data_IF_568299522615
#
_entry.id   IF_568299522615
#
_cell.length_a   1.000
_cell.length_b   1.000
_cell.length_c   1.000
_cell.angle_alpha   90.00
_cell.angle_beta   90.00
_cell.angle_gamma   90.00
#
_symmetry.space_group_name_H-M   'P 1'
#
loop_
_entity.id
_entity.type
_entity.pdbx_description
1 polymer ?
2 non-polymer ?
3 water ?
#
# COMPACT_ATOMS: atom_id res chain seq x y z
N UNK A 24 -9.14 28.49 -3.68
CA UNK A 24 -9.06 29.00 -2.32
C UNK A 24 -7.86 28.49 -1.54
N UNK A 25 -6.93 27.85 -2.23
CA UNK A 25 -5.70 27.38 -1.62
C UNK A 25 -4.65 28.47 -1.70
N UNK A 26 -3.71 28.44 -0.76
CA UNK A 26 -2.59 29.37 -0.86
C UNK A 26 -1.77 29.02 -2.10
N UNK A 27 -0.79 29.86 -2.40
CA UNK A 27 -0.02 29.53 -3.57
C UNK A 27 0.97 28.46 -3.15
N UNK A 28 1.37 28.45 -1.88
CA UNK A 28 2.26 27.42 -1.36
C UNK A 28 1.57 26.07 -1.31
N UNK A 29 0.30 26.04 -0.92
CA UNK A 29 -0.47 24.80 -0.93
C UNK A 29 -0.67 24.30 -2.36
N UNK A 30 -0.94 25.20 -3.30
CA UNK A 30 -1.14 24.78 -4.68
C UNK A 30 0.13 24.14 -5.25
N UNK A 31 1.28 24.76 -5.01
CA UNK A 31 2.55 24.18 -5.44
C UNK A 31 2.87 22.90 -4.68
N UNK A 32 2.34 22.76 -3.46
CA UNK A 32 2.56 21.55 -2.69
C UNK A 32 1.85 20.36 -3.31
N UNK A 33 0.59 20.54 -3.72
CA UNK A 33 -0.16 19.48 -4.37
C UNK A 33 0.48 19.13 -5.71
N UNK A 34 0.94 20.14 -6.45
CA UNK A 34 1.48 19.90 -7.78
C UNK A 34 2.74 19.07 -7.75
N UNK A 35 3.59 19.25 -6.73
CA UNK A 35 4.78 18.41 -6.63
C UNK A 35 4.41 16.98 -6.23
N UNK A 36 3.38 16.83 -5.38
CA UNK A 36 2.93 15.50 -5.00
C UNK A 36 2.32 14.79 -6.20
N UNK A 37 1.41 15.46 -6.92
CA UNK A 37 0.85 14.89 -8.13
C UNK A 37 1.93 14.59 -9.16
N UNK A 38 2.97 15.43 -9.21
CA UNK A 38 4.04 15.24 -10.19
C UNK A 38 4.86 13.99 -9.86
N UNK A 39 5.14 13.76 -8.58
CA UNK A 39 5.84 12.53 -8.18
C UNK A 39 4.98 11.30 -8.45
N UNK A 40 3.69 11.38 -8.15
CA UNK A 40 2.77 10.28 -8.46
C UNK A 40 2.74 10.00 -9.95
N UNK A 41 2.65 11.07 -10.76
CA UNK A 41 2.67 10.92 -12.21
C UNK A 41 3.88 10.13 -12.69
N UNK A 42 5.03 10.34 -12.08
CA UNK A 42 6.29 9.82 -12.57
C UNK A 42 6.61 8.42 -12.08
N UNK A 43 6.11 8.04 -10.90
CA UNK A 43 6.56 6.84 -10.22
C UNK A 43 5.46 5.81 -9.98
N UNK A 44 4.25 6.02 -10.51
CA UNK A 44 3.15 5.09 -10.36
C UNK A 44 2.77 4.58 -11.75
N UNK A 45 3.25 3.39 -12.10
CA UNK A 45 2.95 2.74 -13.37
C UNK A 45 1.56 2.13 -13.25
N UNK A 46 0.53 2.94 -13.53
CA UNK A 46 -0.84 2.51 -13.33
C UNK A 46 -1.23 1.36 -14.25
N UNK A 47 -0.50 1.12 -15.33
CA UNK A 47 -0.75 -0.01 -16.21
C UNK A 47 0.10 -1.23 -15.85
N UNK A 48 1.04 -1.09 -14.91
CA UNK A 48 1.88 -2.19 -14.46
C UNK A 48 2.66 -2.81 -15.61
N UNK A 49 3.04 -1.97 -16.59
CA UNK A 49 3.70 -2.46 -17.79
C UNK A 49 5.07 -3.05 -17.50
N UNK A 50 5.76 -2.54 -16.48
CA UNK A 50 7.13 -2.93 -16.18
C UNK A 50 7.20 -3.96 -15.05
N UNK A 51 6.09 -4.57 -14.70
CA UNK A 51 6.07 -5.71 -13.77
C UNK A 51 6.28 -6.97 -14.58
N UNK A 52 7.53 -7.45 -14.62
CA UNK A 52 7.91 -8.58 -15.45
C UNK A 52 8.73 -9.56 -14.63
N UNK A 53 8.94 -10.74 -15.20
CA UNK A 53 9.82 -11.77 -14.64
C UNK A 53 9.41 -12.17 -13.23
N UNK A 54 8.11 -12.13 -12.94
CA UNK A 54 7.62 -12.50 -11.62
C UNK A 54 7.36 -14.01 -11.56
N UNK A 55 7.46 -14.56 -10.36
CA UNK A 55 7.18 -15.96 -10.15
C UNK A 55 5.67 -16.21 -10.13
N UNK A 56 5.29 -17.43 -10.44
CA UNK A 56 3.89 -17.85 -10.49
C UNK A 56 3.74 -19.17 -9.77
N UNK A 57 2.53 -19.48 -9.28
CA UNK A 57 2.32 -20.75 -8.58
C UNK A 57 2.67 -21.94 -9.47
N UNK A 58 3.24 -22.96 -8.86
CA UNK A 58 3.67 -24.13 -9.60
C UNK A 58 2.51 -24.82 -10.30
N UNK A 59 2.86 -25.53 -11.36
CA UNK A 59 1.89 -26.24 -12.19
C UNK A 59 1.77 -27.67 -11.70
N UNK A 60 0.53 -28.15 -11.58
CA UNK A 60 0.24 -29.51 -11.10
C UNK A 60 0.83 -29.74 -9.71
N UNK A 78 4.33 -26.01 16.74
CA UNK A 78 3.16 -26.61 16.12
C UNK A 78 1.98 -25.66 16.19
N UNK A 79 1.82 -24.98 17.32
CA UNK A 79 0.80 -23.95 17.44
C UNK A 79 1.07 -22.78 16.51
N UNK A 80 2.30 -22.65 16.02
CA UNK A 80 2.63 -21.66 15.00
C UNK A 80 1.82 -21.92 13.73
N UNK A 81 2.13 -23.03 13.04
CA UNK A 81 1.48 -23.42 11.80
C UNK A 81 -0.03 -23.20 11.84
N UNK A 82 -0.63 -23.47 13.00
CA UNK A 82 -2.07 -23.25 13.16
C UNK A 82 -2.41 -21.78 13.13
N UNK A 83 -1.48 -20.89 13.49
CA UNK A 83 -1.71 -19.46 13.37
C UNK A 83 -1.41 -18.97 11.97
N UNK A 84 -0.33 -19.46 11.35
CA UNK A 84 -0.01 -19.09 9.98
C UNK A 84 -1.09 -19.58 9.02
N UNK A 85 -1.69 -20.74 9.33
CA UNK A 85 -2.87 -21.18 8.61
C UNK A 85 -3.95 -20.09 8.64
N UNK A 86 -4.26 -19.59 9.84
CA UNK A 86 -5.23 -18.50 9.95
C UNK A 86 -4.72 -17.22 9.31
N UNK A 87 -3.41 -17.00 9.31
CA UNK A 87 -2.85 -15.78 8.74
C UNK A 87 -3.04 -15.74 7.23
N UNK A 88 -2.70 -16.83 6.56
CA UNK A 88 -2.70 -16.87 5.08
C UNK A 88 -4.10 -17.06 4.55
N UNK A 89 -5.14 -16.82 5.34
CA UNK A 89 -6.50 -17.12 4.82
C UNK A 89 -7.15 -15.92 4.15
N UNK A 90 -6.34 -14.91 3.88
CA UNK A 90 -6.79 -13.65 3.22
C UNK A 90 -6.11 -13.53 1.86
N UNK A 91 -4.96 -14.21 1.72
CA UNK A 91 -4.16 -14.25 0.47
C UNK A 91 -4.89 -15.14 -0.56
N UNK A 92 -5.79 -16.02 -0.14
CA UNK A 92 -6.56 -16.83 -1.11
C UNK A 92 -7.24 -15.86 -2.06
N UNK A 93 -6.63 -15.69 -3.23
CA UNK A 93 -7.17 -14.82 -4.30
C UNK A 93 -6.88 -15.55 -5.60
N UNK A 94 -7.78 -15.48 -6.56
CA UNK A 94 -7.45 -16.03 -7.87
C UNK A 94 -6.62 -15.02 -8.65
N UNK A 95 -6.08 -15.46 -9.79
CA UNK A 95 -5.11 -14.66 -10.51
C UNK A 95 -5.37 -14.79 -12.00
N UNK A 96 -5.53 -13.65 -12.68
CA UNK A 96 -5.82 -13.63 -14.11
C UNK A 96 -4.68 -12.94 -14.84
N UNK A 97 -4.33 -13.48 -16.01
CA UNK A 97 -3.16 -13.09 -16.79
C UNK A 97 -3.56 -12.93 -18.25
N UNK A 98 -3.89 -11.70 -18.64
CA UNK A 98 -4.32 -11.41 -20.01
C UNK A 98 -3.11 -11.03 -20.86
N UNK A 99 -2.83 -11.83 -21.89
CA UNK A 99 -1.71 -11.56 -22.75
C UNK A 99 -2.03 -10.56 -23.84
N UNK A 100 -0.96 -10.01 -24.44
CA UNK A 100 -1.13 -9.03 -25.51
C UNK A 100 -1.78 -9.65 -26.75
N UNK A 101 -1.61 -10.96 -26.94
CA UNK A 101 -2.21 -11.63 -28.10
C UNK A 101 -3.69 -11.94 -27.91
N UNK A 102 -4.21 -11.80 -26.69
CA UNK A 102 -5.60 -12.14 -26.40
C UNK A 102 -5.77 -13.36 -25.53
N UNK A 103 -4.70 -14.11 -25.27
CA UNK A 103 -4.79 -15.30 -24.41
C UNK A 103 -5.00 -14.89 -22.95
N UNK A 104 -5.55 -15.82 -22.18
CA UNK A 104 -5.87 -15.57 -20.78
C UNK A 104 -5.46 -16.78 -19.96
N UNK A 105 -4.72 -16.54 -18.87
CA UNK A 105 -4.39 -17.55 -17.88
C UNK A 105 -5.12 -17.25 -16.59
N UNK A 106 -5.85 -18.23 -16.06
CA UNK A 106 -6.48 -18.12 -14.75
C UNK A 106 -5.94 -19.16 -13.79
N UNK A 107 -5.69 -18.73 -12.56
CA UNK A 107 -5.25 -19.59 -11.48
C UNK A 107 -6.27 -19.52 -10.35
N UNK A 108 -6.81 -20.67 -9.96
CA UNK A 108 -7.67 -20.76 -8.79
C UNK A 108 -6.89 -21.42 -7.66
N UNK A 109 -6.71 -20.76 -6.52
CA UNK A 109 -5.87 -21.33 -5.46
C UNK A 109 -6.50 -22.58 -4.88
N UNK A 110 -5.73 -23.41 -4.18
CA UNK A 110 -6.28 -24.60 -3.56
C UNK A 110 -7.05 -24.24 -2.29
N UNK A 111 -7.56 -25.27 -1.62
CA UNK A 111 -8.17 -25.12 -0.32
C UNK A 111 -7.21 -25.62 0.75
N UNK A 112 -7.27 -24.99 1.92
CA UNK A 112 -6.39 -25.38 3.02
C UNK A 112 -6.68 -26.81 3.45
N UNK A 113 -5.64 -27.66 3.37
CA UNK A 113 -5.78 -29.06 3.72
C UNK A 113 -4.62 -29.55 4.59
N UNK A 114 -3.96 -28.63 5.29
CA UNK A 114 -2.96 -29.02 6.27
C UNK A 114 -1.57 -29.26 5.72
N UNK A 115 -1.22 -28.64 4.59
CA UNK A 115 0.07 -28.86 3.96
C UNK A 115 0.74 -27.54 3.60
N UNK A 116 1.62 -27.62 2.60
CA UNK A 116 2.37 -26.47 2.13
C UNK A 116 1.73 -25.79 0.92
N UNK A 117 0.67 -26.36 0.36
CA UNK A 117 -0.08 -25.71 -0.72
C UNK A 117 -0.55 -24.31 -0.33
N UNK A 118 -0.65 -24.05 0.97
CA UNK A 118 -1.06 -22.74 1.48
C UNK A 118 -0.02 -21.65 1.22
N UNK A 119 1.17 -22.02 0.73
CA UNK A 119 2.23 -21.06 0.40
C UNK A 119 2.39 -20.86 -1.10
N UNK A 120 1.46 -21.36 -1.92
CA UNK A 120 1.67 -21.41 -3.36
C UNK A 120 1.72 -20.01 -3.98
N UNK A 121 1.03 -19.06 -3.38
CA UNK A 121 0.98 -17.67 -3.87
C UNK A 121 2.03 -16.77 -3.25
N UNK A 122 2.70 -17.19 -2.18
CA UNK A 122 3.69 -16.34 -1.54
C UNK A 122 4.81 -15.87 -2.47
N UNK A 123 5.43 -16.71 -3.31
CA UNK A 123 6.49 -16.18 -4.20
C UNK A 123 6.00 -15.10 -5.13
N UNK A 124 4.80 -15.23 -5.69
CA UNK A 124 4.30 -14.23 -6.62
C UNK A 124 3.94 -12.94 -5.90
N UNK A 125 3.24 -13.05 -4.76
CA UNK A 125 2.87 -11.85 -4.00
C UNK A 125 4.10 -11.08 -3.56
N UNK A 126 5.19 -11.79 -3.25
CA UNK A 126 6.42 -11.12 -2.84
C UNK A 126 7.01 -10.30 -3.98
N UNK A 127 6.93 -10.81 -5.21
CA UNK A 127 7.43 -10.06 -6.36
C UNK A 127 6.58 -8.81 -6.62
N UNK A 128 5.27 -8.91 -6.40
CA UNK A 128 4.40 -7.76 -6.62
C UNK A 128 4.58 -6.73 -5.52
N UNK A 129 4.61 -7.17 -4.25
CA UNK A 129 4.89 -6.25 -3.15
C UNK A 129 6.23 -5.55 -3.35
N UNK A 130 7.22 -6.26 -3.91
CA UNK A 130 8.53 -5.67 -4.14
C UNK A 130 8.46 -4.62 -5.25
N UNK A 131 7.80 -4.95 -6.37
CA UNK A 131 7.59 -3.97 -7.41
C UNK A 131 6.84 -2.76 -6.87
N UNK A 132 5.87 -2.97 -5.99
CA UNK A 132 5.17 -1.85 -5.38
C UNK A 132 6.07 -1.06 -4.45
N UNK A 133 6.98 -1.72 -3.73
CA UNK A 133 7.88 -1.00 -2.85
C UNK A 133 8.84 -0.13 -3.63
N UNK A 134 9.41 -0.65 -4.74
CA UNK A 134 10.32 0.14 -5.55
C UNK A 134 9.65 1.43 -6.02
N UNK A 135 8.38 1.35 -6.42
CA UNK A 135 7.69 2.55 -6.86
C UNK A 135 7.39 3.52 -5.73
N UNK A 136 7.13 3.00 -4.53
CA UNK A 136 6.91 3.87 -3.38
C UNK A 136 8.21 4.57 -3.00
N UNK A 137 9.33 3.85 -3.03
CA UNK A 137 10.62 4.46 -2.75
C UNK A 137 10.93 5.54 -3.80
N UNK A 138 10.68 5.24 -5.07
CA UNK A 138 10.87 6.24 -6.11
C UNK A 138 9.97 7.44 -5.89
N UNK A 139 8.76 7.22 -5.38
CA UNK A 139 7.83 8.31 -5.10
C UNK A 139 8.41 9.27 -4.07
N UNK A 140 8.92 8.74 -2.96
CA UNK A 140 9.44 9.59 -1.90
C UNK A 140 10.70 10.31 -2.34
N UNK A 141 11.58 9.64 -3.09
CA UNK A 141 12.86 10.23 -3.46
C UNK A 141 12.72 11.41 -4.40
N UNK A 142 11.57 11.56 -5.05
CA UNK A 142 11.33 12.72 -5.92
C UNK A 142 10.82 13.93 -5.13
N UNK A 143 10.12 13.71 -4.01
CA UNK A 143 9.53 14.82 -3.27
C UNK A 143 10.64 15.63 -2.60
N UNK A 144 10.56 16.96 -2.72
CA UNK A 144 11.59 17.82 -2.13
C UNK A 144 11.58 17.75 -0.61
N UNK A 145 10.38 17.77 -0.01
CA UNK A 145 10.30 17.70 1.45
C UNK A 145 10.94 16.43 1.99
N UNK A 146 10.97 15.36 1.18
CA UNK A 146 11.54 14.09 1.64
C UNK A 146 13.05 14.06 1.48
N UNK A 147 13.57 14.61 0.37
CA UNK A 147 15.01 14.57 0.14
C UNK A 147 15.75 15.42 1.15
N UNK A 148 15.15 16.53 1.58
CA UNK A 148 15.79 17.45 2.50
C UNK A 148 15.95 16.88 3.91
N UNK A 149 15.26 15.78 4.22
CA UNK A 149 15.42 15.14 5.50
C UNK A 149 16.76 14.39 5.55
N UNK A 150 17.29 14.17 6.75
CA UNK A 150 18.50 13.35 6.86
C UNK A 150 18.26 11.96 6.31
N UNK A 151 19.34 11.33 5.83
CA UNK A 151 19.22 10.02 5.20
C UNK A 151 18.73 8.96 6.18
N UNK A 152 19.04 9.11 7.46
CA UNK A 152 18.63 8.10 8.44
C UNK A 152 17.15 8.21 8.76
N UNK A 153 16.57 9.39 8.56
CA UNK A 153 15.13 9.56 8.73
C UNK A 153 14.38 9.14 7.46
N UNK A 154 14.99 9.39 6.29
CA UNK A 154 14.38 8.93 5.04
C UNK A 154 14.17 7.44 5.06
N UNK A 155 15.17 6.69 5.53
CA UNK A 155 15.06 5.24 5.64
C UNK A 155 13.97 4.87 6.65
N UNK A 156 13.97 5.53 7.81
CA UNK A 156 13.01 5.21 8.85
C UNK A 156 11.58 5.48 8.41
N UNK A 157 11.36 6.61 7.73
CA UNK A 157 10.02 6.95 7.26
C UNK A 157 9.54 5.94 6.21
N UNK A 158 10.43 5.53 5.31
CA UNK A 158 10.05 4.55 4.29
C UNK A 158 9.73 3.20 4.91
N UNK A 159 10.55 2.74 5.86
CA UNK A 159 10.31 1.46 6.51
C UNK A 159 8.96 1.41 7.21
N UNK A 160 8.52 2.54 7.78
CA UNK A 160 7.32 2.54 8.58
C UNK A 160 6.04 2.72 7.77
N UNK A 161 6.17 3.24 6.55
CA UNK A 161 5.00 3.59 5.75
C UNK A 161 4.92 2.89 4.41
N UNK A 162 5.99 2.23 3.95
CA UNK A 162 6.00 1.62 2.62
C UNK A 162 4.77 0.78 2.36
N UNK A 163 4.36 -0.03 3.34
CA UNK A 163 3.19 -0.87 3.15
C UNK A 163 1.91 -0.04 3.04
N UNK A 164 1.81 1.03 3.83
CA UNK A 164 0.60 1.86 3.80
C UNK A 164 0.43 2.57 2.47
N UNK A 165 1.50 3.20 1.97
CA UNK A 165 1.43 3.83 0.65
C UNK A 165 1.15 2.82 -0.45
N UNK A 166 1.59 1.57 -0.28
CA UNK A 166 1.27 0.54 -1.26
C UNK A 166 -0.22 0.23 -1.26
N UNK A 167 -0.83 0.15 -0.07
CA UNK A 167 -2.26 -0.11 0.00
C UNK A 167 -3.07 1.04 -0.58
N UNK A 168 -2.57 2.27 -0.40
CA UNK A 168 -3.28 3.43 -0.94
C UNK A 168 -3.24 3.43 -2.46
N UNK A 169 -2.13 2.95 -3.05
CA UNK A 169 -2.04 2.89 -4.50
C UNK A 169 -2.90 1.75 -5.05
N UNK A 170 -2.98 0.63 -4.33
CA UNK A 170 -3.82 -0.48 -4.78
C UNK A 170 -5.29 -0.10 -4.77
N UNK A 171 -5.71 0.74 -3.81
CA UNK A 171 -7.11 1.13 -3.73
C UNK A 171 -7.55 1.91 -4.96
N UNK A 172 -6.63 2.61 -5.61
CA UNK A 172 -6.97 3.36 -6.82
C UNK A 172 -7.26 2.45 -8.00
N UNK A 173 -6.79 1.21 -7.97
CA UNK A 173 -7.11 0.22 -9.00
C UNK A 173 -8.06 -0.83 -8.50
N UNK A 174 -8.57 -0.71 -7.28
CA UNK A 174 -9.53 -1.66 -6.75
C UNK A 174 -10.90 -1.42 -7.37
N UNK A 175 -11.53 -2.48 -7.86
CA UNK A 175 -12.88 -2.42 -8.42
C UNK A 175 -13.83 -3.00 -7.38
N UNK A 176 -14.54 -2.12 -6.67
CA UNK A 176 -15.40 -2.56 -5.58
C UNK A 176 -16.62 -3.34 -6.06
N UNK A 177 -17.00 -3.18 -7.34
CA UNK A 177 -18.16 -3.90 -7.85
C UNK A 177 -17.83 -5.37 -8.10
N UNK A 178 -16.63 -5.65 -8.60
CA UNK A 178 -16.21 -7.01 -8.88
C UNK A 178 -15.26 -7.58 -7.83
N UNK A 179 -14.88 -6.78 -6.83
CA UNK A 179 -13.93 -7.23 -5.83
C UNK A 179 -12.59 -7.63 -6.42
N UNK A 180 -12.08 -6.83 -7.35
CA UNK A 180 -10.88 -7.16 -8.11
C UNK A 180 -9.94 -5.96 -8.13
N UNK A 181 -8.66 -6.20 -7.90
CA UNK A 181 -7.62 -5.20 -8.10
C UNK A 181 -7.12 -5.35 -9.54
N UNK A 182 -7.53 -4.41 -10.41
CA UNK A 182 -7.21 -4.43 -11.84
C UNK A 182 -5.79 -3.86 -12.01
N UNK A 183 -4.78 -4.74 -11.96
CA UNK A 183 -3.39 -4.29 -12.08
C UNK A 183 -2.91 -4.51 -13.52
N UNK A 184 -3.43 -3.68 -14.41
CA UNK A 184 -3.02 -3.75 -15.81
C UNK A 184 -3.50 -5.03 -16.45
N UNK A 185 -2.55 -5.85 -16.91
CA UNK A 185 -2.88 -7.16 -17.46
C UNK A 185 -3.04 -8.23 -16.38
N UNK A 186 -2.71 -7.89 -15.14
CA UNK A 186 -2.92 -8.77 -13.98
C UNK A 186 -4.19 -8.37 -13.25
N UNK A 187 -4.91 -9.37 -12.74
CA UNK A 187 -6.12 -9.14 -11.97
C UNK A 187 -6.14 -10.07 -10.77
N UNK A 188 -6.37 -9.50 -9.59
CA UNK A 188 -6.44 -10.25 -8.34
C UNK A 188 -7.89 -10.20 -7.85
N UNK A 189 -8.63 -11.28 -8.11
CA UNK A 189 -10.02 -11.39 -7.71
C UNK A 189 -10.14 -12.17 -6.40
N UNK A 190 -11.17 -11.85 -5.63
CA UNK A 190 -11.37 -12.47 -4.32
C UNK A 190 -12.23 -13.72 -4.45
N UNK A 191 -11.76 -14.81 -3.87
CA UNK A 191 -12.45 -16.10 -3.91
C UNK A 191 -13.87 -16.00 -3.35
N UNK A 201 -15.91 -8.26 4.71
CA UNK A 201 -15.69 -6.98 5.38
C UNK A 201 -15.21 -7.21 6.82
N UNK A 202 -15.36 -8.44 7.30
CA UNK A 202 -14.87 -8.79 8.63
C UNK A 202 -13.35 -8.78 8.72
N UNK A 203 -12.67 -8.76 7.58
CA UNK A 203 -11.22 -8.92 7.57
C UNK A 203 -10.62 -7.55 7.26
N UNK A 204 -9.95 -6.91 8.21
CA UNK A 204 -9.83 -5.43 8.20
C UNK A 204 -9.32 -4.82 6.91
N UNK A 205 -8.52 -5.52 6.11
CA UNK A 205 -7.91 -4.77 5.02
C UNK A 205 -8.80 -4.72 3.79
N UNK A 206 -9.83 -5.58 3.70
CA UNK A 206 -10.89 -5.37 2.70
C UNK A 206 -11.88 -4.31 3.16
N UNK A 207 -12.28 -4.36 4.44
CA UNK A 207 -13.11 -3.30 5.00
C UNK A 207 -12.49 -1.93 4.73
N UNK A 208 -11.17 -1.82 4.87
CA UNK A 208 -10.46 -0.62 4.50
C UNK A 208 -10.63 -0.31 3.01
N UNK A 209 -10.27 -1.27 2.16
CA UNK A 209 -10.32 -1.05 0.72
C UNK A 209 -11.73 -0.75 0.25
N UNK A 210 -12.73 -1.40 0.85
CA UNK A 210 -14.11 -1.17 0.43
C UNK A 210 -14.62 0.19 0.89
N UNK A 211 -14.32 0.56 2.14
CA UNK A 211 -14.72 1.88 2.64
C UNK A 211 -14.02 2.99 1.90
N UNK A 212 -12.71 2.85 1.66
CA UNK A 212 -11.96 3.94 1.03
C UNK A 212 -12.45 4.21 -0.38
N UNK A 213 -12.86 3.15 -1.08
CA UNK A 213 -13.41 3.34 -2.42
C UNK A 213 -14.76 4.05 -2.38
N UNK A 214 -15.51 3.90 -1.29
CA UNK A 214 -16.84 4.50 -1.20
C UNK A 214 -16.76 6.01 -1.10
N UNK A 215 -15.72 6.51 -0.44
CA UNK A 215 -15.46 7.95 -0.33
C UNK A 215 -15.13 8.59 -1.67
N UNK A 216 -14.63 7.81 -2.64
CA UNK A 216 -14.62 8.22 -4.04
C UNK A 216 -13.78 9.48 -4.22
N UNK A 217 -12.49 9.34 -3.90
CA UNK A 217 -11.58 10.45 -3.74
C UNK A 217 -11.00 10.90 -5.08
N UNK A 218 -10.40 12.08 -5.06
CA UNK A 218 -9.68 12.62 -6.20
C UNK A 218 -8.23 12.15 -6.17
N UNK A 219 -7.58 12.21 -7.34
CA UNK A 219 -6.16 11.90 -7.40
C UNK A 219 -5.36 12.77 -6.43
N UNK A 220 -5.78 14.02 -6.25
CA UNK A 220 -5.10 14.92 -5.33
C UNK A 220 -5.28 14.47 -3.89
N UNK A 221 -6.46 13.93 -3.55
CA UNK A 221 -6.70 13.50 -2.18
C UNK A 221 -6.00 12.19 -1.85
N UNK A 222 -5.84 11.31 -2.83
CA UNK A 222 -5.08 10.08 -2.61
C UNK A 222 -3.61 10.38 -2.34
N UNK A 223 -3.01 11.26 -3.13
CA UNK A 223 -1.58 11.54 -3.00
C UNK A 223 -1.31 12.34 -1.73
N UNK A 224 -2.25 13.19 -1.31
CA UNK A 224 -2.09 13.89 -0.05
C UNK A 224 -2.12 12.91 1.12
N UNK A 225 -2.92 11.86 1.02
CA UNK A 225 -2.90 10.79 2.02
C UNK A 225 -1.56 10.08 2.04
N UNK A 226 -0.99 9.82 0.86
CA UNK A 226 0.33 9.19 0.80
C UNK A 226 1.38 10.03 1.50
N UNK A 227 1.24 11.36 1.44
CA UNK A 227 2.21 12.24 2.10
C UNK A 227 2.04 12.20 3.61
N UNK A 228 0.79 12.25 4.10
CA UNK A 228 0.55 12.25 5.54
C UNK A 228 1.06 10.95 6.15
N UNK A 229 0.82 9.82 5.48
CA UNK A 229 1.28 8.54 5.99
C UNK A 229 2.79 8.40 5.88
N UNK A 230 3.37 8.91 4.78
CA UNK A 230 4.83 8.95 4.66
C UNK A 230 5.46 9.75 5.78
N UNK A 231 5.01 10.99 5.97
CA UNK A 231 5.62 11.92 6.91
C UNK A 231 5.05 11.76 8.32
N UNK A 232 4.90 10.53 8.78
CA UNK A 232 4.44 10.30 10.15
C UNK A 232 5.60 10.49 11.11
N UNK A 233 5.53 11.43 12.06
CA UNK A 233 6.69 11.74 12.89
C UNK A 233 6.99 10.73 13.97
N UNK A 234 6.09 9.77 14.24
CA UNK A 234 6.24 8.84 15.35
C UNK A 234 6.54 7.42 14.89
N UNK A 235 7.20 7.27 13.75
CA UNK A 235 7.70 5.96 13.35
C UNK A 235 8.87 5.58 14.25
N UNK A 236 9.20 4.27 14.32
CA UNK A 236 10.41 3.87 15.04
C UNK A 236 11.67 4.39 14.36
N UNK A 237 12.53 5.05 15.13
CA UNK A 237 13.83 5.46 14.64
C UNK A 237 13.91 6.85 14.07
N UNK A 238 12.79 7.58 13.98
CA UNK A 238 12.84 8.94 13.44
C UNK A 238 13.46 9.88 14.45
N UNK A 239 14.36 10.73 13.98
CA UNK A 239 15.06 11.69 14.84
C UNK A 239 14.53 13.11 14.71
N UNK A 240 14.36 13.58 13.47
CA UNK A 240 13.82 14.94 13.23
C UNK A 240 12.32 14.92 13.47
N UNK A 241 11.89 14.49 14.67
CA UNK A 241 10.46 14.40 14.96
C UNK A 241 9.77 15.75 14.79
N UNK A 242 10.38 16.83 15.28
CA UNK A 242 9.75 18.15 15.17
C UNK A 242 9.62 18.58 13.71
N UNK A 243 10.63 18.29 12.90
CA UNK A 243 10.62 18.74 11.51
C UNK A 243 9.60 17.96 10.69
N UNK A 244 9.44 16.67 11.00
CA UNK A 244 8.57 15.81 10.19
C UNK A 244 7.11 16.03 10.59
N UNK A 245 6.88 16.30 11.87
CA UNK A 245 5.54 16.63 12.36
C UNK A 245 5.04 17.94 11.77
N UNK A 246 5.92 18.95 11.67
CA UNK A 246 5.52 20.20 11.04
C UNK A 246 5.18 19.98 9.57
N UNK A 247 5.99 19.18 8.87
CA UNK A 247 5.69 18.87 7.47
C UNK A 247 4.38 18.11 7.34
N UNK A 248 4.18 17.12 8.22
CA UNK A 248 2.96 16.29 8.21
C UNK A 248 1.73 17.18 8.42
N UNK A 249 1.81 18.13 9.36
CA UNK A 249 0.69 19.05 9.67
C UNK A 249 0.28 19.80 8.40
N UNK A 250 1.24 20.43 7.72
CA UNK A 250 0.96 21.19 6.47
C UNK A 250 0.17 20.31 5.49
N UNK A 251 0.70 19.12 5.19
CA UNK A 251 0.04 18.20 4.27
C UNK A 251 -1.40 17.97 4.69
N UNK A 252 -1.62 17.81 6.00
CA UNK A 252 -2.99 17.60 6.50
C UNK A 252 -3.83 18.86 6.35
N UNK A 253 -3.24 20.03 6.59
CA UNK A 253 -4.00 21.28 6.47
C UNK A 253 -4.32 21.56 5.01
N UNK A 254 -3.40 21.21 4.11
CA UNK A 254 -3.67 21.38 2.69
C UNK A 254 -4.81 20.49 2.22
N UNK A 255 -4.82 19.23 2.68
CA UNK A 255 -5.92 18.32 2.34
C UNK A 255 -7.24 18.83 2.87
N UNK A 256 -7.24 19.41 4.08
CA UNK A 256 -8.45 19.98 4.64
C UNK A 256 -8.92 21.17 3.81
N UNK A 257 -7.99 22.03 3.39
CA UNK A 257 -8.36 23.19 2.58
C UNK A 257 -8.82 22.78 1.20
N UNK A 258 -8.19 21.74 0.62
CA UNK A 258 -8.59 21.26 -0.70
C UNK A 258 -10.03 20.77 -0.68
N UNK A 259 -10.39 19.99 0.33
CA UNK A 259 -11.74 19.46 0.43
C UNK A 259 -12.76 20.60 0.58
N UNK A 260 -12.45 21.61 1.42
CA UNK A 260 -13.44 22.65 1.65
C UNK A 260 -13.61 23.57 0.44
N UNK A 261 -12.60 23.69 -0.42
CA UNK A 261 -12.71 24.55 -1.59
C UNK A 261 -13.28 23.85 -2.83
N UNK A 262 -13.24 22.52 -2.88
CA UNK A 262 -13.66 21.80 -4.07
C UNK A 262 -14.77 20.79 -3.82
N UNK A 263 -15.23 20.63 -2.59
CA UNK A 263 -16.27 19.65 -2.26
C UNK A 263 -17.29 20.27 -1.33
N UNK A 264 -18.28 20.98 -1.87
CA UNK A 264 -19.33 21.57 -1.03
C UNK A 264 -20.52 20.65 -0.80
N UNK A 265 -20.58 19.49 -1.44
CA UNK A 265 -21.75 18.64 -1.37
C UNK A 265 -21.97 18.12 0.04
N UNK A 266 -23.23 17.91 0.44
CA UNK A 266 -23.50 17.34 1.78
C UNK A 266 -22.90 15.97 1.99
N UNK A 267 -22.71 15.19 0.90
CA UNK A 267 -22.11 13.88 1.03
C UNK A 267 -20.65 13.95 1.45
N UNK A 268 -20.00 15.09 1.25
CA UNK A 268 -18.60 15.28 1.62
C UNK A 268 -18.43 16.11 2.89
N UNK A 269 -19.49 16.27 3.67
CA UNK A 269 -19.35 16.82 5.01
C UNK A 269 -18.56 15.85 5.86
N UNK A 270 -17.60 16.38 6.63
CA UNK A 270 -16.70 15.60 7.48
C UNK A 270 -15.77 14.69 6.68
N UNK A 271 -15.61 14.95 5.37
CA UNK A 271 -14.78 14.06 4.55
C UNK A 271 -13.33 14.06 5.03
N UNK A 272 -12.82 15.24 5.41
CA UNK A 272 -11.45 15.30 5.90
C UNK A 272 -11.27 14.45 7.16
N UNK A 273 -12.24 14.47 8.06
CA UNK A 273 -12.12 13.70 9.29
C UNK A 273 -12.24 12.20 9.03
N UNK A 274 -13.03 11.81 8.03
CA UNK A 274 -13.10 10.40 7.66
C UNK A 274 -11.76 9.90 7.11
N UNK A 275 -11.10 10.72 6.30
CA UNK A 275 -9.81 10.34 5.73
C UNK A 275 -8.78 10.13 6.83
N UNK A 276 -8.73 11.06 7.79
CA UNK A 276 -7.81 10.90 8.92
C UNK A 276 -8.12 9.65 9.73
N UNK A 277 -9.40 9.25 9.78
CA UNK A 277 -9.75 8.01 10.46
C UNK A 277 -9.24 6.80 9.70
N UNK A 278 -9.33 6.84 8.36
CA UNK A 278 -8.76 5.79 7.55
C UNK A 278 -7.27 5.63 7.82
N UNK A 279 -6.56 6.76 7.84
CA UNK A 279 -5.11 6.73 8.00
C UNK A 279 -4.72 6.13 9.36
N UNK A 280 -5.47 6.46 10.41
CA UNK A 280 -5.26 5.79 11.68
C UNK A 280 -5.60 4.30 11.58
N UNK A 281 -6.69 3.98 10.87
CA UNK A 281 -7.06 2.59 10.68
C UNK A 281 -6.07 1.87 9.76
N UNK A 282 -5.56 2.57 8.74
CA UNK A 282 -4.55 1.97 7.88
C UNK A 282 -3.25 1.72 8.63
N UNK A 283 -2.91 2.60 9.59
CA UNK A 283 -1.70 2.38 10.38
C UNK A 283 -1.84 1.14 11.26
N UNK A 284 -3.02 0.92 11.84
CA UNK A 284 -3.25 -0.31 12.58
C UNK A 284 -3.14 -1.53 11.69
N UNK A 285 -3.70 -1.45 10.48
CA UNK A 285 -3.54 -2.57 9.58
C UNK A 285 -2.08 -2.68 9.14
N UNK A 286 -1.30 -1.58 9.26
CA UNK A 286 0.10 -1.74 8.89
C UNK A 286 0.64 -2.90 9.71
N UNK A 287 0.54 -2.70 11.03
CA UNK A 287 1.33 -3.29 12.04
C UNK A 287 0.86 -4.69 12.28
N UNK A 288 -0.45 -4.92 12.18
CA UNK A 288 -0.96 -6.26 12.36
C UNK A 288 -0.67 -7.13 11.16
N UNK A 289 -0.41 -6.51 10.01
CA UNK A 289 0.09 -7.24 8.85
C UNK A 289 1.58 -7.45 8.91
N UNK A 290 2.32 -6.50 9.50
CA UNK A 290 3.74 -6.73 9.76
C UNK A 290 3.93 -7.97 10.62
N UNK A 291 3.23 -8.04 11.76
CA UNK A 291 3.25 -9.24 12.60
C UNK A 291 2.96 -10.49 11.76
N UNK A 292 1.89 -10.44 10.97
CA UNK A 292 1.52 -11.56 10.11
C UNK A 292 2.66 -11.94 9.18
N UNK A 293 3.32 -10.94 8.59
CA UNK A 293 4.46 -11.21 7.71
C UNK A 293 5.56 -11.98 8.45
N UNK A 294 5.98 -11.47 9.60
CA UNK A 294 7.10 -12.06 10.32
C UNK A 294 6.81 -13.50 10.73
N UNK A 295 5.54 -13.81 11.04
CA UNK A 295 5.17 -15.15 11.47
C UNK A 295 5.30 -16.15 10.32
N UNK A 296 4.84 -15.76 9.13
CA UNK A 296 4.98 -16.64 7.97
C UNK A 296 6.44 -16.79 7.59
N UNK A 297 7.21 -15.70 7.69
CA UNK A 297 8.62 -15.73 7.33
C UNK A 297 9.42 -16.64 8.25
N UNK A 298 9.06 -16.68 9.54
CA UNK A 298 9.75 -17.53 10.50
C UNK A 298 9.76 -18.98 10.05
N UNK A 299 8.62 -19.50 9.60
CA UNK A 299 8.50 -20.92 9.32
C UNK A 299 8.78 -21.19 7.84
N UNK A 300 8.46 -20.22 6.98
CA UNK A 300 8.50 -20.43 5.53
C UNK A 300 9.08 -19.17 4.89
N UNK A 301 10.39 -19.10 4.74
CA UNK A 301 11.01 -17.90 4.16
C UNK A 301 10.52 -17.65 2.75
N UNK A 302 10.34 -16.36 2.43
CA UNK A 302 9.79 -15.98 1.13
C UNK A 302 10.10 -14.52 0.82
N UNK A 303 10.43 -13.74 1.85
CA UNK A 303 10.65 -12.31 1.66
C UNK A 303 11.86 -12.05 0.78
N UNK A 304 11.70 -11.17 -0.20
CA UNK A 304 12.79 -10.80 -1.08
C UNK A 304 13.77 -9.91 -0.34
N UNK A 305 14.98 -9.72 -0.88
CA UNK A 305 15.96 -8.85 -0.20
C UNK A 305 15.44 -7.45 0.12
N UNK A 306 14.71 -6.82 -0.81
CA UNK A 306 14.16 -5.50 -0.53
C UNK A 306 13.13 -5.57 0.60
N UNK A 307 12.34 -6.64 0.66
CA UNK A 307 11.41 -6.81 1.75
C UNK A 307 12.12 -6.97 3.08
N UNK A 308 13.18 -7.81 3.11
CA UNK A 308 13.94 -7.99 4.34
C UNK A 308 14.50 -6.65 4.84
N UNK A 309 14.96 -5.80 3.92
CA UNK A 309 15.50 -4.50 4.31
C UNK A 309 14.42 -3.61 4.93
N UNK A 310 13.22 -3.64 4.37
CA UNK A 310 12.15 -2.78 4.86
C UNK A 310 11.55 -3.28 6.17
N UNK A 311 11.62 -4.59 6.42
CA UNK A 311 11.05 -5.17 7.63
C UNK A 311 12.10 -5.53 8.66
N UNK A 312 13.34 -5.07 8.50
CA UNK A 312 14.36 -5.23 9.52
C UNK A 312 15.03 -6.58 9.57
N UNK A 313 14.72 -7.49 8.63
CA UNK A 313 15.38 -8.79 8.62
C UNK A 313 16.82 -8.60 8.17
N UNK A 314 17.76 -9.01 9.01
CA UNK A 314 19.19 -8.82 8.74
C UNK A 314 19.78 -9.92 7.89
N UNK A 315 19.09 -11.04 7.71
CA UNK A 315 19.63 -12.15 6.96
C UNK A 315 20.61 -13.03 7.70
N UNK A 316 20.57 -13.01 9.04
CA UNK A 316 21.52 -13.75 9.87
C UNK A 316 20.83 -14.54 10.99
X LIG B 1 -2.32 -6.67 -0.60
X LIG B 1 -1.07 -6.62 -0.01
X LIG B 1 0.08 -6.84 -0.75
X LIG B 1 -0.06 -7.12 -2.13
X LIG B 1 -1.32 -7.17 -2.71
X LIG B 1 -2.45 -6.94 -1.96
X LIG B 1 -4.76 -7.83 -1.59
X LIG B 1 -5.49 -7.16 -0.59
X LIG B 1 -6.17 -7.88 0.33
X LIG B 1 -6.19 -9.29 0.35
X LIG B 1 -5.46 -9.93 -0.66
X LIG B 1 -4.76 -9.22 -1.61
X LIG B 1 -3.86 -7.05 -2.57
X LIG B 1 -4.43 -5.64 -2.81
X LIG B 1 -3.80 -7.78 -3.92
X LIG B 1 -6.85 -9.97 1.30
X LIG B 1 1.31 -6.79 -0.19
X LIG B 1 -7.06 -7.05 1.58
X LIG B 1 1.35 -7.41 -3.08
X LIG C 1 0.84 -12.31 3.39
X LIG C 1 -0.31 -12.78 3.99
X LIG C 1 -1.54 -12.15 3.81
X LIG C 1 -1.55 -11.01 2.98
X LIG C 1 -0.42 -10.53 2.38
X LIG C 1 0.80 -11.18 2.58
X LIG C 1 2.50 -9.38 2.79
X LIG C 1 3.28 -8.37 2.21
X LIG C 1 3.60 -7.27 2.94
X LIG C 1 3.19 -7.10 4.27
X LIG C 1 2.43 -8.12 4.84
X LIG C 1 2.09 -9.24 4.10
X LIG C 1 2.09 -10.61 1.97
X LIG C 1 3.20 -11.68 2.00
X LIG C 1 1.86 -10.23 0.50
X LIG C 1 3.53 -5.99 4.97
X LIG C 1 -2.67 -12.60 4.40
X LIG C 1 4.57 -6.02 2.22
X LIG C 1 -3.07 -10.19 2.73
#
# INVERSE_FOLDING_TARGET
MKKGHHHHHHGSERTGTQPLGVQGLTEEQRMMIRELMDAQMKTFDTTFSHFKNFRLPGVLSSGCELPESLQAPSREEAAKWSQVRKDLCSLKVSLQLRGEDGSVWNYKPPADSGGKEIFSLLPHMADMSTYMFKGIISFAKVISYFRDLPIEDQISLLKGAAFELCQLRFNTVFNAETGTWECGRLSYCLEDTAGGFQQLLLEPMLKFHYMLKKLQLHEEEYVLMQAISLFSPDRPGVLQHRVVDQLQEQFAITLKSYIECNRPQPAHRFLFLKIMAMLTELRSINAQHTQRLLRIQDIHPFATPLMQELFGITGSLVPR
UAI C1 C2 C3 C4 C5 C6 C10 C11 C12 C13 C14 C15 C7 C8 C9 O16 O19 CL17 CL18
UAI C1 C2 C3 C4 C5 C6 C10 C11 C12 C13 C14 C15 C7 C8 C9 O16 O19 CL17 CL18
#
